data_IF_358561666896
#
_entry.id   IF_358561666896
#
_cell.length_a   1.000
_cell.length_b   1.000
_cell.length_c   1.000
_cell.angle_alpha   90.00
_cell.angle_beta   90.00
_cell.angle_gamma   90.00
#
_symmetry.space_group_name_H-M   'P 1'
#
loop_
_entity.id
_entity.type
_entity.pdbx_description
1 polymer ?
#
# COMPACT_ATOMS: atom_id res chain seq x y z
N UNK A 1 65.65 -45.96 -2.54
CA UNK A 1 65.12 -44.46 -2.53
C UNK A 1 65.39 -43.71 -4.16
N UNK A 2 64.69 -44.31 -4.60
CA UNK A 2 64.28 -43.07 -6.05
C UNK A 2 62.96 -42.55 -5.94
N UNK A 3 62.54 -41.64 -6.48
CA UNK A 3 63.22 -40.29 -7.70
C UNK A 3 62.35 -39.39 -7.17
N UNK A 4 62.74 -38.13 -7.65
CA UNK A 4 62.77 -36.93 -8.81
C UNK A 4 61.37 -36.29 -8.53
N UNK A 5 61.58 -34.97 -8.23
CA UNK A 5 60.92 -33.39 -9.16
C UNK A 5 59.60 -33.68 -9.20
N UNK A 6 58.89 -32.67 -8.30
CA UNK A 6 57.74 -32.14 -9.14
C UNK A 6 57.64 -30.89 -8.97
N UNK A 7 58.13 -29.41 -8.95
CA UNK A 7 57.30 -28.36 -10.16
C UNK A 7 56.42 -27.73 -9.50
N UNK A 8 56.49 -26.59 -9.25
CA UNK A 8 56.03 -25.24 -8.70
C UNK A 8 55.19 -24.41 -9.71
N UNK A 9 54.23 -23.91 -9.77
CA UNK A 9 53.48 -23.35 -10.60
C UNK A 9 52.00 -23.42 -11.54
N UNK A 10 51.20 -23.94 -11.22
CA UNK A 10 49.81 -23.55 -11.47
C UNK A 10 49.20 -22.89 -10.45
N UNK A 11 49.66 -21.42 -10.33
CA UNK A 11 48.04 -20.04 -10.11
C UNK A 11 46.93 -20.50 -10.83
N UNK A 12 45.97 -21.60 -10.47
CA UNK A 12 44.40 -21.29 -10.78
C UNK A 12 44.40 -20.01 -10.09
N UNK A 13 44.39 -19.21 -11.33
CA UNK A 13 43.02 -17.66 -11.18
C UNK A 13 42.13 -18.09 -11.00
N UNK A 14 41.44 -18.23 -10.06
CA UNK A 14 40.10 -18.21 -8.96
C UNK A 14 39.71 -16.44 -9.28
N UNK A 15 39.48 -16.58 -11.00
CA UNK A 15 38.23 -15.49 -11.07
C UNK A 15 37.02 -15.87 -10.33
N UNK A 16 36.78 -14.99 -9.37
CA UNK A 16 35.69 -14.51 -8.74
C UNK A 16 34.41 -13.91 -10.11
N UNK A 17 33.92 -15.13 -10.16
CA UNK A 17 32.97 -14.90 -11.47
C UNK A 17 31.74 -14.48 -11.23
N UNK A 18 31.17 -13.29 -11.59
CA UNK A 18 29.71 -12.85 -11.44
C UNK A 18 29.08 -14.82 -12.04
N UNK A 19 27.77 -14.74 -11.38
CA UNK A 19 27.06 -16.08 -12.33
C UNK A 19 26.21 -15.75 -13.15
N UNK A 20 25.86 -14.34 -13.41
CA UNK A 20 24.67 -14.12 -14.44
C UNK A 20 26.01 -14.05 -15.76
N UNK A 21 25.39 -15.02 -16.88
CA UNK A 21 25.95 -14.83 -18.04
C UNK A 21 26.63 -13.98 -18.43
N UNK A 22 28.08 -14.23 -18.40
CA UNK A 22 29.34 -13.43 -18.50
C UNK A 22 29.18 -13.15 -20.19
N UNK A 23 27.82 -13.67 -21.14
CA UNK A 23 28.15 -13.58 -22.43
C UNK A 23 26.46 -12.28 -22.30
N UNK A 24 25.96 -11.92 -21.47
CA UNK A 24 24.98 -10.76 -21.82
C UNK A 24 25.50 -9.26 -21.00
N UNK A 25 25.89 -8.46 -21.34
CA UNK A 25 25.99 -6.88 -20.70
C UNK A 25 25.07 -6.97 -19.52
N UNK A 26 25.61 -6.37 -18.29
CA UNK A 26 24.71 -5.66 -17.93
C UNK A 26 25.27 -4.26 -17.91
N UNK A 27 23.73 -3.93 -18.66
CA UNK A 27 23.63 -2.56 -19.11
C UNK A 27 22.41 -1.82 -18.68
N UNK A 28 21.98 -0.92 -17.94
CA UNK A 28 20.79 0.47 -17.83
C UNK A 28 20.23 0.23 -19.13
N UNK A 29 19.13 -0.38 -19.20
CA UNK A 29 18.23 0.19 -20.34
C UNK A 29 16.63 0.22 -19.98
N UNK A 30 16.07 1.20 -19.24
CA UNK A 30 15.10 1.41 -18.35
C UNK A 30 13.78 1.34 -19.40
N UNK A 31 13.80 1.57 -20.56
CA UNK A 31 12.71 1.95 -21.84
C UNK A 31 13.17 0.43 -22.69
N UNK A 32 14.21 -0.41 -22.69
CA UNK A 32 14.95 -1.60 -23.38
C UNK A 32 13.24 -1.92 -23.80
N UNK A 33 13.00 -2.35 -25.32
CA UNK A 33 12.06 -2.90 -26.11
C UNK A 33 12.43 -4.08 -26.74
N UNK A 34 13.39 -4.27 -27.19
CA UNK A 34 14.29 -5.51 -27.64
C UNK A 34 14.75 -6.51 -26.73
N UNK A 35 14.17 -7.94 -26.37
CA UNK A 35 15.35 -9.05 -26.18
C UNK A 35 16.41 -8.33 -25.34
N UNK A 36 17.24 -8.37 -26.35
CA UNK A 36 19.13 -7.87 -26.35
C UNK A 36 18.93 -6.94 -25.06
N UNK A 37 18.31 -5.54 -25.19
CA UNK A 37 18.54 -4.28 -24.17
C UNK A 37 17.79 -5.24 -22.67
N UNK A 38 16.34 -5.75 -22.77
CA UNK A 38 15.99 -6.09 -21.96
C UNK A 38 16.52 -7.04 -20.79
N UNK A 39 17.30 -8.17 -21.57
CA UNK A 39 18.54 -9.27 -20.93
C UNK A 39 19.16 -8.58 -19.92
N UNK A 40 20.09 -7.21 -20.67
CA UNK A 40 20.86 -6.44 -20.27
C UNK A 40 20.61 -5.68 -19.04
N UNK A 41 19.08 -5.28 -19.65
CA UNK A 41 18.87 -4.79 -18.23
C UNK A 41 18.23 -5.22 -16.80
N UNK A 42 18.04 -6.39 -16.85
CA UNK A 42 17.85 -7.18 -16.35
C UNK A 42 19.12 -8.40 -15.26
N UNK A 43 20.45 -8.17 -16.23
CA UNK A 43 21.79 -8.22 -15.58
C UNK A 43 22.29 -7.15 -14.61
N UNK A 44 21.65 -5.91 -15.69
CA UNK A 44 21.90 -4.68 -14.62
C UNK A 44 21.44 -4.85 -13.44
N UNK A 45 19.84 -5.07 -13.41
CA UNK A 45 19.49 -5.35 -11.86
C UNK A 45 19.79 -6.09 -10.56
N UNK A 46 20.08 -7.15 -11.61
CA UNK A 46 20.72 -8.70 -11.09
C UNK A 46 22.30 -8.24 -10.23
N UNK A 47 23.08 -7.66 -11.05
CA UNK A 47 24.29 -6.80 -10.21
C UNK A 47 24.35 -5.48 -9.48
N UNK A 48 23.81 -4.56 -10.26
CA UNK A 48 23.87 -3.17 -9.53
C UNK A 48 22.43 -2.88 -8.09
N UNK A 49 21.57 -3.89 -8.44
CA UNK A 49 20.33 -3.59 -6.80
C UNK A 49 20.60 -4.74 -6.36
N UNK A 50 21.57 -5.72 -5.99
CA UNK A 50 21.32 -6.83 -5.55
C UNK A 50 20.74 -6.93 -3.94
N UNK A 51 20.29 -8.42 -4.04
CA UNK A 51 19.33 -8.68 -2.77
C UNK A 51 20.11 -10.16 -2.00
N UNK A 52 20.85 -10.65 -3.22
CA UNK A 52 21.78 -11.52 -2.89
C UNK A 52 23.18 -11.52 -2.83
N UNK A 53 24.03 -12.73 -2.07
CA UNK A 53 25.39 -12.83 -3.00
C UNK A 53 25.11 -13.45 -4.48
N UNK A 54 26.37 -12.63 -4.67
CA UNK A 54 26.63 -12.53 -6.54
C UNK A 54 27.27 -14.19 -7.19
N UNK A 55 26.83 -14.74 -6.61
CA UNK A 55 27.87 -16.31 -6.90
C UNK A 55 26.78 -17.48 -7.64
N UNK A 56 25.44 -16.94 -7.57
CA UNK A 56 24.32 -17.22 -7.86
C UNK A 56 23.37 -16.50 -8.87
N UNK A 57 22.58 -16.82 -9.76
CA UNK A 57 21.78 -16.63 -10.66
C UNK A 57 20.05 -17.95 -10.84
N UNK A 58 19.93 -18.00 -9.77
CA UNK A 58 18.67 -19.36 -10.04
C UNK A 58 17.27 -18.11 -10.48
N UNK A 59 15.75 -18.61 -10.69
CA UNK A 59 14.85 -18.47 -10.65
C UNK A 59 14.59 -17.41 -9.82
N UNK A 60 15.02 -17.47 -8.28
CA UNK A 60 14.82 -16.65 -7.52
C UNK A 60 14.92 -15.00 -7.75
N UNK A 61 16.48 -15.17 -8.02
CA UNK A 61 17.13 -13.91 -7.89
C UNK A 61 16.75 -13.39 -9.41
N UNK A 62 16.65 -14.45 -10.72
CA UNK A 62 15.92 -14.14 -11.67
C UNK A 62 14.91 -13.43 -12.14
N UNK A 63 13.67 -13.88 -10.76
CA UNK A 63 12.41 -12.95 -10.68
C UNK A 63 12.54 -11.39 -10.37
N UNK A 64 13.73 -11.42 -8.99
CA UNK A 64 13.46 -9.77 -8.37
C UNK A 64 14.33 -8.94 -9.73
N UNK A 65 14.93 -9.60 -9.90
CA UNK A 65 16.20 -8.81 -11.29
C UNK A 65 15.00 -8.39 -12.30
N UNK A 66 13.85 -9.18 -12.77
CA UNK A 66 13.16 -8.78 -13.94
C UNK A 66 11.81 -7.98 -13.14
N UNK A 67 11.94 -8.16 -12.12
CA UNK A 67 10.80 -8.07 -11.85
C UNK A 67 11.20 -5.88 -11.51
N UNK A 68 12.14 -5.94 -11.31
CA UNK A 68 13.13 -4.37 -11.05
C UNK A 68 12.85 -4.06 -12.58
N UNK A 69 13.09 -4.71 -13.66
CA UNK A 69 13.31 -4.10 -14.78
C UNK A 69 12.28 -4.03 -15.69
N UNK A 70 10.83 -4.68 -15.55
CA UNK A 70 9.64 -4.17 -15.70
C UNK A 70 9.20 -3.02 -15.03
N UNK A 71 9.75 -2.62 -13.80
CA UNK A 71 9.10 -1.75 -12.41
C UNK A 71 10.36 -0.10 -13.18
N UNK A 72 11.03 -0.43 -13.42
CA UNK A 72 11.20 0.84 -14.41
C UNK A 72 10.35 1.22 -15.84
N UNK A 73 10.53 0.81 -16.25
CA UNK A 73 8.79 1.12 -17.28
C UNK A 73 7.56 1.99 -16.21
N UNK A 74 7.34 1.10 -15.01
CA UNK A 74 6.26 1.04 -14.16
C UNK A 74 6.29 2.56 -13.63
N UNK A 75 7.60 2.94 -13.60
CA UNK A 75 7.88 4.16 -12.91
C UNK A 75 7.94 5.43 -13.64
N UNK A 76 8.44 5.01 -14.82
CA UNK A 76 8.13 6.05 -15.82
C UNK A 76 6.47 6.29 -16.28
N UNK A 77 5.67 5.35 -16.68
CA UNK A 77 4.52 5.70 -16.99
C UNK A 77 3.49 6.69 -15.49
N UNK A 78 3.89 5.95 -14.49
CA UNK A 78 3.55 6.48 -13.36
C UNK A 78 3.62 8.14 -13.23
N UNK A 79 5.30 8.09 -13.05
CA UNK A 79 5.19 9.96 -12.93
C UNK A 79 4.63 10.44 -14.06
N UNK A 80 4.45 10.23 -15.19
CA UNK A 80 3.49 10.26 -16.64
C UNK A 80 2.53 10.85 -16.08
N UNK A 81 1.60 9.63 -16.02
CA UNK A 81 0.37 9.87 -15.32
C UNK A 81 0.13 10.99 -13.98
N UNK A 82 0.91 10.93 -13.27
CA UNK A 82 0.56 11.58 -11.96
C UNK A 82 1.05 13.28 -12.48
N UNK A 83 2.12 13.25 -13.00
CA UNK A 83 2.34 14.67 -13.70
C UNK A 83 1.09 15.16 -14.67
N UNK A 84 0.72 14.20 -15.50
CA UNK A 84 -0.59 14.60 -16.52
C UNK A 84 -1.53 14.92 -15.70
N UNK A 85 -2.17 13.93 -14.60
CA UNK A 85 -3.35 14.53 -13.63
C UNK A 85 -3.07 15.88 -12.68
N UNK A 86 -1.69 15.53 -11.93
CA UNK A 86 -1.80 17.38 -11.35
C UNK A 86 -1.85 18.36 -12.69
N UNK A 87 -1.49 18.25 -13.81
CA UNK A 87 -1.56 19.48 -14.55
C UNK A 87 -2.64 19.68 -15.26
N UNK A 88 -3.43 18.31 -15.52
CA UNK A 88 -5.13 18.40 -16.34
C UNK A 88 -5.99 18.89 -14.82
N UNK A 89 -5.99 18.51 -13.56
CA UNK A 89 -6.96 19.08 -12.43
C UNK A 89 -8.04 18.19 -12.77
N UNK A 90 -8.34 17.12 -13.04
CA UNK A 90 -9.64 15.85 -13.71
C UNK A 90 -10.04 15.77 -12.38
N UNK A 91 -11.05 15.24 -11.98
CA UNK A 91 -12.06 14.76 -11.34
C UNK A 91 -11.70 13.97 -11.22
N UNK A 92 -11.02 13.74 -9.60
CA UNK A 92 -10.52 11.69 -9.77
C UNK A 92 -11.04 11.00 -8.82
N UNK A 93 -11.15 9.99 -8.82
CA UNK A 93 -11.78 8.84 -7.96
C UNK A 93 -10.79 7.63 -7.06
N UNK A 94 -11.27 7.55 -6.19
CA UNK A 94 -10.41 7.16 -4.89
C UNK A 94 -10.99 5.95 -4.25
N UNK A 95 -10.80 4.95 -4.47
CA UNK A 95 -11.53 3.51 -3.75
C UNK A 95 -11.07 3.07 -2.74
N UNK A 96 -11.44 2.95 -1.39
CA UNK A 96 -11.22 2.59 -0.35
C UNK A 96 -11.66 1.43 0.46
N UNK A 97 -10.71 0.40 0.47
CA UNK A 97 -11.03 -1.43 0.64
C UNK A 97 -9.91 -1.51 1.36
N UNK A 98 -10.41 -2.58 2.67
CA UNK A 98 -9.06 -3.20 3.39
C UNK A 98 -9.48 -4.31 2.38
N UNK A 99 -9.44 -4.73 1.39
CA UNK A 99 -8.62 -5.72 0.35
C UNK A 99 -8.42 -5.86 -0.63
N UNK A 100 -7.25 -6.31 -0.98
CA UNK A 100 -6.87 -5.54 -2.49
C UNK A 100 -6.90 -7.26 -2.84
N UNK A 101 -7.09 -8.26 -4.15
CA UNK A 101 -6.42 -9.66 -4.29
C UNK A 101 -5.62 -9.22 -5.12
N UNK A 102 -4.57 -8.59 -5.26
CA UNK A 102 -3.66 -8.17 -6.44
C UNK A 102 -3.12 -9.59 -7.57
N UNK A 103 -3.12 -10.62 -6.70
CA UNK A 103 -1.99 -12.08 -7.14
C UNK A 103 -0.67 -11.18 -7.31
N UNK A 104 0.03 -12.16 -8.26
CA UNK A 104 1.15 -11.41 -9.00
C UNK A 104 1.11 -11.25 -10.14
N UNK A 105 1.94 -10.12 -9.83
CA UNK A 105 2.12 -9.11 -10.78
C UNK A 105 2.71 -8.89 -12.03
N UNK A 106 4.04 -9.83 -12.31
CA UNK A 106 4.65 -9.73 -13.40
C UNK A 106 4.31 -10.43 -14.48
N UNK A 107 3.16 -11.16 -14.76
CA UNK A 107 2.57 -11.32 -15.61
C UNK A 107 1.26 -10.38 -16.37
N UNK A 108 1.23 -9.76 -15.77
CA UNK A 108 -0.02 -8.96 -15.53
C UNK A 108 0.66 -7.23 -16.13
N UNK A 109 1.49 -7.20 -15.20
CA UNK A 109 2.54 -5.97 -16.22
C UNK A 109 2.88 -6.09 -17.48
N UNK A 110 4.02 -7.20 -17.70
CA UNK A 110 4.54 -7.13 -19.10
C UNK A 110 3.51 -7.95 -20.23
N UNK A 111 1.73 -8.35 -20.11
CA UNK A 111 0.94 -8.17 -21.06
C UNK A 111 0.31 -7.14 -20.84
N UNK A 112 0.13 -6.08 -20.06
CA UNK A 112 -0.35 -5.17 -20.06
C UNK A 112 0.46 -3.93 -21.05
N UNK A 113 1.76 -3.95 -20.69
CA UNK A 113 2.95 -3.26 -21.38
C UNK A 113 3.16 -3.54 -22.95
N UNK A 114 2.54 -5.05 -23.22
CA UNK A 114 2.40 -5.34 -24.43
C UNK A 114 4.00 -6.06 -24.73
N UNK A 115 4.63 -6.87 -23.99
CA UNK A 115 6.22 -6.74 -23.95
C UNK A 115 6.24 -8.56 -24.13
N UNK A 116 5.43 -9.09 -23.29
CA UNK A 116 5.45 -10.62 -23.07
C UNK A 116 6.39 -11.23 -23.70
N UNK A 117 6.32 -11.24 -24.52
CA UNK A 117 7.56 -11.90 -25.84
C UNK A 117 8.93 -11.53 -25.76
N UNK A 118 9.20 -10.17 -25.77
CA UNK A 118 10.15 -9.51 -25.41
C UNK A 118 10.78 -10.05 -23.83
N UNK A 119 10.41 -9.90 -23.06
CA UNK A 119 10.79 -10.62 -21.95
C UNK A 119 11.15 -12.68 -22.12
N UNK A 120 10.30 -13.35 -22.63
CA UNK A 120 10.59 -14.38 -22.87
C UNK A 120 11.35 -14.76 -23.64
N UNK A 121 12.17 -14.14 -24.56
CA UNK A 121 13.17 -13.66 -25.20
C UNK A 121 14.22 -13.16 -24.59
N UNK A 122 14.21 -12.33 -23.54
CA UNK A 122 15.18 -11.76 -22.63
C UNK A 122 16.03 -13.03 -21.71
N UNK A 123 14.59 -13.56 -20.88
CA UNK A 123 15.22 -14.71 -20.35
C UNK A 123 15.62 -15.85 -20.57
N UNK A 124 15.11 -16.14 -22.00
CA UNK A 124 15.94 -17.08 -22.68
C UNK A 124 17.63 -17.49 -23.01
N UNK A 125 17.72 -15.65 -23.24
CA UNK A 125 19.30 -15.62 -23.17
C UNK A 125 19.85 -15.29 -21.89
N UNK A 126 19.52 -15.54 -20.64
CA UNK A 126 20.11 -15.44 -19.41
C UNK A 126 20.18 -16.82 -18.94
N UNK A 127 19.36 -18.27 -19.60
CA UNK A 127 18.96 -19.20 -19.43
C UNK A 127 18.10 -19.85 -18.35
N UNK A 128 16.94 -18.98 -18.65
CA UNK A 128 15.74 -18.86 -17.51
C UNK A 128 14.15 -19.38 -18.39
N UNK A 129 13.15 -19.60 -18.01
CA UNK A 129 12.09 -19.70 -18.90
C UNK A 129 11.52 -19.15 -17.72
N UNK A 130 10.54 -17.92 -18.69
CA UNK A 130 9.39 -17.07 -17.95
C UNK A 130 8.62 -17.84 -16.76
N UNK A 131 7.96 -18.44 -17.35
CA UNK A 131 7.14 -19.39 -16.31
C UNK A 131 7.60 -19.70 -14.98
N UNK A 132 9.45 -20.55 -15.01
CA UNK A 132 9.92 -20.34 -13.54
C UNK A 132 10.26 -19.56 -12.82
N UNK A 133 10.30 -18.61 -13.63
CA UNK A 133 10.93 -16.90 -12.68
C UNK A 133 9.65 -16.70 -12.43
N UNK A 134 8.17 -17.01 -12.91
CA UNK A 134 6.85 -16.26 -12.43
C UNK A 134 6.07 -16.79 -11.31
N UNK A 135 6.26 -18.43 -11.43
CA UNK A 135 6.50 -19.35 -10.32
C UNK A 135 7.30 -19.02 -8.91
N UNK A 136 8.21 -17.95 -8.93
CA UNK A 136 8.77 -17.65 -7.77
C UNK A 136 8.06 -16.05 -6.74
N UNK A 137 7.31 -15.73 -8.04
CA UNK A 137 6.58 -14.48 -7.35
C UNK A 137 5.57 -15.07 -5.99
N UNK A 138 5.57 -14.86 -5.04
CA UNK A 138 4.49 -14.92 -3.94
C UNK A 138 3.48 -13.71 -4.09
N UNK A 139 2.42 -14.14 -3.96
CA UNK A 139 1.01 -13.16 -4.20
C UNK A 139 0.98 -12.47 -3.03
N UNK A 140 0.87 -10.84 -3.27
CA UNK A 140 0.61 -10.22 -2.22
C UNK A 140 -0.39 -10.10 -1.48
N UNK A 141 -0.39 -10.26 -0.43
CA UNK A 141 -1.63 -11.07 0.82
C UNK A 141 -2.33 -9.86 1.26
N UNK A 142 -2.85 -8.74 0.52
CA UNK A 142 -3.25 -7.82 0.59
C UNK A 142 -5.22 -7.70 0.49
N UNK A 143 -5.88 -8.91 0.49
CA UNK A 143 -6.93 -9.41 0.71
C UNK A 143 -6.83 -11.02 0.72
N UNK A 144 -8.33 -11.59 0.57
CA UNK A 144 -8.71 -12.60 0.92
C UNK A 144 -9.94 -12.46 -0.01
N UNK A 145 -11.16 -12.35 -0.58
CA UNK A 145 -11.76 -12.72 -0.46
C UNK A 145 -12.69 -12.03 -2.23
N UNK A 146 -13.47 -12.25 -2.45
CA UNK A 146 -14.56 -11.74 -4.09
C UNK A 146 -14.44 -10.24 -3.47
N UNK A 147 -14.28 -9.31 -2.57
CA UNK A 147 -14.45 -8.30 -2.23
C UNK A 147 -12.77 -7.66 -2.65
N UNK A 148 -11.82 -8.33 -2.41
CA UNK A 148 -10.45 -7.40 -2.62
C UNK A 148 -10.04 -8.41 -4.00
N UNK A 149 -10.67 -9.18 -4.66
CA UNK A 149 -10.19 -9.36 -6.17
C UNK A 149 -10.96 -8.45 -7.20
N UNK A 150 -12.36 -8.01 -6.59
CA UNK A 150 -13.38 -6.80 -7.33
C UNK A 150 -12.79 -5.84 -7.57
N UNK A 151 -12.10 -5.29 -6.27
CA UNK A 151 -11.14 -3.83 -6.28
C UNK A 151 -9.84 -3.71 -6.94
N UNK A 152 -8.95 -5.06 -6.67
CA UNK A 152 -8.11 -5.26 -8.50
C UNK A 152 -8.51 -5.41 -9.70
N UNK A 153 -9.70 -5.98 -9.81
CA UNK A 153 -10.02 -5.88 -11.36
C UNK A 153 -10.93 -4.48 -11.40
N UNK A 154 -10.79 -3.43 -10.72
CA UNK A 154 -11.54 -2.03 -10.61
C UNK A 154 -10.40 -1.48 -11.13
N UNK A 155 -9.30 -1.52 -10.44
CA UNK A 155 -7.63 -0.39 -11.19
C UNK A 155 -7.54 -1.05 -12.05
N UNK A 156 -7.65 -2.36 -12.37
CA UNK A 156 -7.29 -2.78 -14.18
C UNK A 156 -7.84 -1.92 -14.66
N UNK A 157 -9.35 -2.19 -14.89
CA UNK A 157 -9.76 -1.71 -15.64
C UNK A 157 -9.76 -0.15 -15.58
N UNK A 158 -10.01 0.63 -14.45
CA UNK A 158 -9.78 1.98 -14.32
C UNK A 158 -8.56 2.55 -15.27
N UNK A 159 -7.20 1.70 -15.08
CA UNK A 159 -6.03 2.10 -15.91
C UNK A 159 -6.28 2.02 -16.85
N UNK A 160 -6.35 0.45 -17.79
CA UNK A 160 -7.14 0.44 -19.19
C UNK A 160 -7.86 1.60 -19.92
N UNK A 161 -9.04 1.95 -19.20
CA UNK A 161 -9.71 2.73 -19.28
C UNK A 161 -9.21 4.58 -19.57
N UNK A 162 -8.03 4.89 -18.95
CA UNK A 162 -7.86 6.28 -18.36
C UNK A 162 -8.42 6.76 -17.85
N UNK A 163 -9.37 6.59 -16.89
CA UNK A 163 -9.54 7.19 -15.82
C UNK A 163 -8.69 7.41 -14.52
N UNK A 164 -8.88 9.04 -14.62
CA UNK A 164 -8.42 9.63 -13.12
C UNK A 164 -8.81 8.88 -11.76
N UNK A 165 -8.23 7.45 -11.00
CA UNK A 165 -8.85 7.30 -10.68
C UNK A 165 -7.52 6.33 -8.96
N UNK A 166 -7.78 6.09 -8.36
CA UNK A 166 -6.21 5.26 -7.36
C UNK A 166 -7.39 4.41 -6.08
N UNK A 167 -6.57 3.40 -5.81
CA UNK A 167 -7.30 2.74 -4.97
C UNK A 167 -6.28 3.02 -3.99
N UNK A 168 -6.88 3.10 -2.71
CA UNK A 168 -5.92 3.07 -1.14
C UNK A 168 -6.61 2.06 -0.15
N UNK A 169 -5.79 1.43 0.16
CA UNK A 169 -6.06 0.37 1.36
C UNK A 169 -4.37 0.01 2.28
N UNK A 170 -4.69 -1.13 3.18
CA UNK A 170 -3.20 -1.09 4.13
C UNK A 170 -2.45 -2.38 3.37
N UNK A 171 -1.13 -1.78 4.19
CA UNK A 171 -0.38 -2.91 3.77
C UNK A 171 0.02 -4.43 4.05
N UNK A 172 -0.86 -4.70 4.34
CA UNK A 172 -0.75 -6.50 5.21
C UNK A 172 0.53 -6.81 5.31
N UNK A 173 1.05 -7.06 6.34
CA UNK A 173 2.76 -8.38 6.91
C UNK A 173 2.25 -9.77 6.12
N UNK A 174 1.34 -10.17 6.88
CA UNK A 174 0.57 -11.52 7.06
C UNK A 174 -0.33 -12.07 6.36
N UNK A 175 -1.57 -11.30 5.75
CA UNK A 175 -2.43 -11.48 5.20
C UNK A 175 -3.48 -11.96 6.00
N UNK A 176 -4.27 -12.30 5.42
CA UNK A 176 -5.44 -13.66 6.22
C UNK A 176 -4.33 -14.75 6.91
N UNK A 177 -4.33 -16.00 6.23
CA UNK A 177 -3.72 -16.73 6.61
C UNK A 177 -2.93 -17.74 5.47
N UNK A 178 -1.69 -18.47 5.16
CA UNK A 178 -1.60 -19.15 4.49
C UNK A 178 -2.20 -20.98 4.55
N UNK A 179 -3.22 -21.47 4.23
CA UNK A 179 -3.72 -22.62 4.18
C UNK A 179 -2.64 -23.43 4.46
N UNK A 180 -2.44 -24.73 5.67
CA UNK A 180 -2.19 -25.94 4.85
C UNK A 180 -3.11 -26.72 5.37
N UNK A 181 -2.75 -28.06 4.40
CA UNK A 181 -3.77 -29.37 4.67
C UNK A 181 -2.67 -30.48 5.51
N UNK A 182 -3.42 -31.06 6.87
CA UNK A 182 -2.58 -31.92 7.43
C UNK A 182 -3.55 -33.27 7.72
N UNK A 183 -2.58 -34.22 8.49
CA UNK A 183 -4.02 -34.90 8.83
C UNK A 183 -4.83 -34.38 9.66
N UNK A 184 -4.77 -33.52 10.25
CA UNK A 184 -5.76 -32.90 11.46
C UNK A 184 -6.62 -32.03 10.79
N UNK A 185 -6.57 -32.08 9.24
CA UNK A 185 -7.42 -31.21 8.76
C UNK A 185 -7.05 -29.65 8.56
N UNK A 186 -7.32 -28.16 8.49
CA UNK A 186 -6.43 -27.12 8.45
C UNK A 186 -5.81 -26.74 9.11
N UNK A 187 -4.75 -25.99 8.90
CA UNK A 187 -3.64 -25.37 9.65
C UNK A 187 -3.33 -24.07 9.14
N UNK A 188 -3.58 -23.37 9.48
CA UNK A 188 -3.42 -21.50 9.51
C UNK A 188 -1.57 -20.98 9.87
N UNK A 189 -1.27 -20.58 9.07
CA UNK A 189 0.20 -19.99 9.26
C UNK A 189 0.38 -18.30 8.74
N UNK A 190 1.44 -17.62 9.37
CA UNK A 190 1.10 -16.71 8.43
C UNK A 190 1.83 -16.55 7.35
N UNK A 191 1.27 -15.56 6.21
CA UNK A 191 1.48 -15.44 5.30
C UNK A 191 3.44 -14.67 4.90
N UNK A 192 4.28 -14.91 4.02
CA UNK A 192 5.95 -14.32 4.27
C UNK A 192 5.97 -13.54 2.98
N UNK A 193 4.99 -13.06 2.49
CA UNK A 193 5.27 -12.34 1.05
C UNK A 193 6.13 -11.14 1.36
N UNK A 194 6.02 -10.38 2.32
CA UNK A 194 7.30 -9.27 2.65
C UNK A 194 8.43 -9.68 3.52
N UNK A 195 9.03 -10.70 3.69
CA UNK A 195 9.69 -11.64 4.74
C UNK A 195 11.06 -11.23 3.69
N UNK A 196 11.56 -11.04 2.86
CA UNK A 196 12.14 -10.25 1.88
C UNK A 196 12.07 -9.00 1.36
N UNK A 197 11.30 -8.62 0.39
CA UNK A 197 10.73 -7.46 0.18
C UNK A 197 10.18 -7.63 -0.54
N UNK A 198 8.93 -6.60 -1.39
CA UNK A 198 8.25 -6.76 -2.36
C UNK A 198 8.73 -5.93 -3.45
N UNK A 199 9.13 -6.15 -4.89
CA UNK A 199 9.84 -5.32 -6.00
C UNK A 199 8.69 -4.33 -6.40
N UNK A 200 8.00 -4.58 -6.36
CA UNK A 200 6.88 -3.90 -7.03
C UNK A 200 6.49 -2.65 -6.34
N UNK A 201 6.66 -2.13 -4.95
CA UNK A 201 6.29 -1.08 -4.30
C UNK A 201 6.99 -0.07 -4.59
N UNK A 202 6.53 1.16 -4.01
CA UNK A 202 7.44 2.36 -4.02
C UNK A 202 7.19 3.46 -2.68
N UNK A 203 8.06 3.13 -1.83
CA UNK A 203 8.01 3.66 -0.71
C UNK A 203 8.12 5.09 -0.52
N UNK A 204 7.23 6.34 -0.28
CA UNK A 204 6.38 7.47 -0.33
C UNK A 204 7.22 8.09 0.98
N UNK A 205 8.57 8.60 1.65
CA UNK A 205 9.37 8.94 2.75
C UNK A 205 8.91 10.58 2.84
N UNK A 206 8.12 10.95 1.67
CA UNK A 206 7.85 12.16 1.87
C UNK A 206 6.41 12.66 2.40
N UNK A 207 5.51 11.42 2.04
CA UNK A 207 3.86 11.01 2.19
C UNK A 207 3.85 10.41 3.83
N UNK A 208 3.96 10.65 4.75
CA UNK A 208 3.26 10.50 6.13
C UNK A 208 2.52 11.33 6.49
N UNK A 209 1.50 11.25 6.99
CA UNK A 209 0.02 11.44 7.32
C UNK A 209 0.07 10.76 9.03
N UNK A 210 -0.20 12.05 10.02
CA UNK A 210 -0.30 11.67 11.59
C UNK A 210 -2.06 10.70 11.68
N UNK A 211 -2.05 9.77 12.48
CA UNK A 211 -3.01 9.15 12.94
C UNK A 211 -3.63 9.00 14.32
N UNK A 212 -4.37 9.75 14.62
CA UNK A 212 -4.98 9.62 16.15
C UNK A 212 -5.65 8.62 16.96
N UNK A 213 -4.99 7.59 18.10
CA UNK A 213 -5.74 7.04 18.54
C UNK A 213 -6.44 7.56 19.65
N UNK A 214 -7.54 7.35 20.50
CA UNK A 214 -8.09 7.82 22.17
C UNK A 214 -7.97 9.01 22.33
N UNK A 215 -7.45 9.17 23.60
CA UNK A 215 -7.47 10.85 23.64
C UNK A 215 -8.89 11.45 23.85
N UNK A 216 -8.84 12.96 23.92
CA UNK A 216 -10.28 13.61 24.13
C UNK A 216 -10.79 14.80 22.90
N UNK A 217 -11.63 15.60 23.28
CA UNK A 217 -12.05 16.35 22.30
C UNK A 217 -12.26 17.67 23.44
N UNK A 218 -11.37 18.40 23.22
CA UNK A 218 -10.88 20.02 23.81
C UNK A 218 -12.33 21.16 23.07
N UNK A 219 -12.87 21.93 23.66
CA UNK A 219 -13.78 22.99 23.39
C UNK A 219 -12.88 23.69 24.02
N UNK A 220 -13.00 25.06 22.43
CA UNK A 220 -11.70 26.46 22.89
C UNK A 220 -12.68 27.48 23.06
N UNK A 221 -12.28 28.59 23.35
CA UNK A 221 -13.01 29.90 23.81
C UNK A 221 -14.20 30.21 22.98
N UNK A 222 -13.70 30.21 21.28
CA UNK A 222 -14.21 30.71 20.46
C UNK A 222 -15.46 29.51 20.02
N UNK A 223 -15.73 28.32 20.67
CA UNK A 223 -16.48 27.07 20.39
C UNK A 223 -15.71 26.59 19.58
N UNK A 224 -14.83 26.30 18.88
CA UNK A 224 -13.70 25.52 18.04
C UNK A 224 -13.93 24.58 18.71
N UNK A 225 -13.49 22.76 18.20
CA UNK A 225 -12.95 21.61 18.93
C UNK A 225 -12.36 21.24 18.49
N UNK A 226 -11.45 21.00 19.11
CA UNK A 226 -10.05 20.17 18.69
C UNK A 226 -9.68 18.68 19.12
N UNK A 227 -9.33 17.28 18.47
CA UNK A 227 -9.56 16.48 19.11
C UNK A 227 -7.74 16.14 19.77
N UNK A 228 -7.13 16.04 21.05
CA UNK A 228 -6.07 15.98 21.45
C UNK A 228 -5.93 14.53 22.32
N UNK A 229 -4.69 14.62 22.66
CA UNK A 229 -3.92 14.05 23.44
C UNK A 229 -4.28 12.33 23.08
N UNK A 230 -3.87 11.16 23.28
CA UNK A 230 -3.87 9.80 23.26
C UNK A 230 -2.98 9.27 22.56
N UNK A 231 -2.88 8.24 21.42
CA UNK A 231 -1.74 7.73 20.57
C UNK A 231 -1.94 7.90 19.11
N UNK A 232 -1.08 8.30 18.94
CA UNK A 232 -0.53 9.19 17.30
C UNK A 232 0.59 8.08 16.45
N UNK A 233 0.16 7.26 15.89
CA UNK A 233 0.97 6.81 14.70
C UNK A 233 1.31 7.65 13.59
N UNK A 234 1.98 7.20 12.60
CA UNK A 234 2.10 7.54 11.26
C UNK A 234 1.76 6.33 10.11
N UNK A 235 1.43 7.04 8.80
CA UNK A 235 0.79 6.12 7.84
C UNK A 235 1.74 7.05 7.00
N UNK A 236 3.10 6.27 6.71
CA UNK A 236 3.50 5.66 5.34
C UNK A 236 3.25 5.21 4.74
N UNK A 237 3.06 5.95 3.39
CA UNK A 237 2.87 5.43 1.89
C UNK A 237 3.57 4.55 1.20
N UNK A 238 2.79 3.97 0.47
CA UNK A 238 3.53 2.75 -0.47
C UNK A 238 2.89 2.33 -1.40
N UNK A 239 3.03 2.90 -2.86
CA UNK A 239 2.82 3.08 -4.21
C UNK A 239 2.92 1.83 -4.60
N UNK A 240 2.23 1.24 -5.47
CA UNK A 240 1.84 0.07 -6.11
C UNK A 240 1.40 0.38 -7.25
N UNK A 241 2.32 0.78 -8.50
CA UNK A 241 2.04 1.30 -9.79
C UNK A 241 1.07 0.05 -11.01
N UNK A 242 -0.47 0.65 -10.94
CA UNK A 242 -1.29 -0.43 -11.53
C UNK A 242 -1.08 0.14 -13.23
N UNK A 243 -0.47 -1.28 -14.40
CA UNK A 243 -0.86 -0.61 -15.86
C UNK A 243 -1.60 -0.70 -16.42
N UNK A 244 -2.34 0.53 -16.96
CA UNK A 244 -3.51 -0.34 -18.30
C UNK A 244 -3.14 -1.01 -19.28
N UNK A 245 -3.91 -1.86 -19.56
CA UNK A 245 -3.83 -2.40 -21.16
C UNK A 245 -3.47 -1.94 -22.15
N UNK A 246 -2.43 -1.60 -22.72
CA UNK A 246 -2.39 -0.98 -24.23
C UNK A 246 -2.68 0.74 -23.77
N UNK A 247 -2.21 1.35 -22.72
CA UNK A 247 -2.47 2.05 -22.90
C UNK A 247 -0.96 2.82 -22.01
N UNK A 248 -0.58 4.34 -21.76
CA UNK A 248 0.49 5.03 -20.65
C UNK A 248 -0.02 4.70 -20.21
N UNK A 249 -1.68 5.02 -19.06
CA UNK A 249 -1.88 5.68 -18.34
C UNK A 249 -1.72 4.47 -16.90
N UNK A 250 -0.73 4.85 -16.05
CA UNK A 250 -0.58 3.90 -14.81
C UNK A 250 -0.82 4.49 -13.75
N UNK A 251 -1.72 4.18 -13.01
CA UNK A 251 -2.33 4.56 -11.56
C UNK A 251 -1.57 4.22 -10.35
N UNK A 252 -2.11 4.35 -8.99
CA UNK A 252 -2.07 3.65 -8.05
C UNK A 252 -2.80 3.08 -7.07
N UNK A 253 -2.41 2.01 -6.73
CA UNK A 253 -2.68 1.41 -5.26
C UNK A 253 -2.19 2.09 -4.48
N UNK A 254 -2.25 2.95 -3.82
CA UNK A 254 -2.24 3.70 -2.45
C UNK A 254 -1.96 2.58 -1.16
N UNK A 255 -1.14 2.58 -0.12
CA UNK A 255 -0.81 1.06 0.44
C UNK A 255 -0.30 2.12 1.35
N UNK A 256 -0.80 2.22 2.97
CA UNK A 256 -0.72 2.60 4.31
C UNK A 256 0.20 1.60 5.34
N UNK A 257 1.37 2.00 5.13
CA UNK A 257 2.06 1.24 6.57
C UNK A 257 1.76 1.96 7.91
N UNK A 258 1.73 1.88 8.96
CA UNK A 258 1.47 2.08 10.37
C UNK A 258 2.66 1.89 10.80
N UNK A 259 3.50 3.20 11.69
CA UNK A 259 4.27 3.22 12.14
C UNK A 259 4.47 4.20 13.52
N UNK A 260 5.30 3.74 15.01
CA UNK A 260 5.48 4.60 15.53
C UNK A 260 7.12 5.70 15.00
N UNK A 261 7.25 6.86 15.85
CA UNK A 261 8.91 7.66 15.31
C UNK A 261 9.52 6.85 16.31
N UNK A 262 10.95 7.16 15.90
CA UNK A 262 11.89 6.72 16.80
C UNK A 262 11.65 7.28 18.48
N UNK A 263 11.71 8.52 18.28
CA UNK A 263 11.13 8.96 19.51
C UNK A 263 10.07 8.44 20.44
N UNK A 264 8.97 7.61 20.13
CA UNK A 264 8.29 6.89 20.75
C UNK A 264 8.74 5.75 21.64
N UNK A 265 10.46 5.52 21.08
CA UNK A 265 10.74 4.67 21.41
C UNK A 265 11.73 4.60 23.13
N UNK A 266 11.10 4.23 24.34
CA UNK A 266 11.83 4.77 25.44
C UNK A 266 12.64 4.09 25.97
N UNK A 267 13.90 4.56 25.72
CA UNK A 267 14.61 4.22 25.90
C UNK A 267 15.29 3.84 27.34
N UNK A 268 14.82 4.77 28.60
CA UNK A 268 14.71 4.87 30.16
C UNK A 268 14.68 3.07 30.30
N UNK A 269 13.31 2.95 30.26
CA UNK A 269 12.58 1.88 30.36
C UNK A 269 13.17 0.55 29.35
N UNK A 270 14.06 0.57 28.37
CA UNK A 270 14.53 -0.09 28.09
C UNK A 270 15.80 -0.84 28.45
N UNK A 271 16.28 0.44 28.70
CA UNK A 271 17.41 0.07 29.94
C UNK A 271 17.51 -0.26 31.18
N UNK A 272 16.22 0.13 31.78
CA UNK A 272 15.96 -0.72 33.17
C UNK A 272 15.01 -2.38 33.01
N UNK A 273 15.31 -2.72 31.55
CA UNK A 273 14.94 -4.22 31.38
C UNK A 273 13.48 -4.55 31.23
N UNK A 274 12.60 -3.23 31.06
CA UNK A 274 11.27 -3.50 30.24
C UNK A 274 10.79 -2.84 29.08
N UNK A 275 11.15 -3.95 28.44
CA UNK A 275 11.60 -3.80 27.10
C UNK A 275 9.86 -4.03 25.96
N UNK A 276 9.38 -4.86 26.92
CA UNK A 276 7.66 -4.66 26.60
C UNK A 276 7.15 -3.07 26.24
N UNK A 277 7.17 -2.47 27.22
CA UNK A 277 6.86 -1.19 28.00
C UNK A 277 7.56 -0.12 26.79
N UNK A 278 9.11 -0.67 26.88
CA UNK A 278 9.70 0.57 26.06
C UNK A 278 9.37 0.69 24.35
N UNK A 279 8.40 -0.65 23.88
CA UNK A 279 8.66 -0.54 22.15
C UNK A 279 7.35 -0.31 22.26
N UNK A 280 5.95 -0.39 23.01
CA UNK A 280 5.14 -0.56 23.30
C UNK A 280 4.07 -0.08 21.93
N UNK A 281 4.24 1.38 21.73
CA UNK A 281 3.81 2.65 20.64
C UNK A 281 4.26 1.56 19.23
N UNK A 282 5.21 0.82 18.83
CA UNK A 282 5.90 0.62 18.30
C UNK A 282 5.20 -0.55 17.53
N UNK A 283 4.86 -1.72 18.81
CA UNK A 283 4.10 -2.55 18.64
C UNK A 283 2.96 -2.18 18.16
N UNK A 284 1.80 -2.21 18.72
CA UNK A 284 0.74 -0.96 18.85
C UNK A 284 0.81 -0.70 16.87
N UNK A 285 1.87 0.31 16.83
CA UNK A 285 1.47 0.06 14.97
C UNK A 285 1.83 -0.77 14.48
N UNK A 286 2.45 -1.98 14.45
CA UNK A 286 2.47 -2.74 13.83
C UNK A 286 1.62 -3.84 14.06
N UNK A 287 1.10 -3.76 14.48
CA UNK A 287 -0.77 -4.53 14.55
C UNK A 287 -1.80 -4.15 13.86
N UNK A 288 -1.91 -2.90 13.81
CA UNK A 288 -2.44 -1.94 12.53
C UNK A 288 -2.56 -2.67 11.32
N UNK A 289 -1.38 -3.01 10.29
CA UNK A 289 -0.95 -3.66 9.13
C UNK A 289 -0.47 -5.09 9.61
N UNK A 290 -0.63 -6.10 10.74
CA UNK A 290 -0.41 -7.06 10.97
C UNK A 290 -1.11 -8.32 9.65
N UNK A 291 -2.46 -8.46 10.03
CA UNK A 291 -3.33 -9.09 9.71
C UNK A 291 -4.65 -8.41 9.07
N UNK A 292 -4.91 -8.92 8.29
CA UNK A 292 -6.45 -9.00 7.61
C UNK A 292 -7.61 -9.73 8.38
N UNK A 293 -8.16 -8.81 8.83
CA UNK A 293 -9.99 -8.92 9.68
C UNK A 293 -9.37 -9.73 10.64
N UNK A 294 -8.49 -8.99 11.63
CA UNK A 294 -8.68 -9.78 13.09
C UNK A 294 -9.13 -10.13 13.85
N UNK A 295 -9.13 -11.30 14.90
CA UNK A 295 -10.41 -12.13 15.31
C UNK A 295 -11.00 -10.92 16.10
N UNK A 296 -12.22 -10.54 16.54
CA UNK A 296 -13.09 -9.58 16.86
C UNK A 296 -13.67 -9.98 18.60
N UNK A 297 -13.91 -11.10 19.02
CA UNK A 297 -14.69 -12.04 20.03
C UNK A 297 -14.16 -10.73 20.89
N UNK A 298 -12.92 -10.34 20.93
CA UNK A 298 -12.44 -9.82 22.20
C UNK A 298 -12.60 -8.25 21.79
N UNK A 299 -12.63 -7.16 23.22
CA UNK A 299 -12.68 -6.13 23.11
C UNK A 299 -11.35 -5.32 22.54
N UNK A 300 -10.59 -6.19 22.98
CA UNK A 300 -9.06 -5.94 22.16
C UNK A 300 -8.55 -5.91 20.88
N UNK A 301 -9.66 -7.27 20.07
CA UNK A 301 -9.66 -7.22 18.80
C UNK A 301 -10.84 -6.32 17.76
N UNK A 302 -11.76 -5.99 18.52
CA UNK A 302 -12.57 -4.82 17.92
C UNK A 302 -12.33 -3.40 18.40
N UNK A 303 -11.51 -3.14 19.19
CA UNK A 303 -10.43 -1.74 19.08
C UNK A 303 -9.48 -2.02 17.88
N UNK A 304 -9.17 -3.11 17.71
CA UNK A 304 -7.64 -3.52 16.56
C UNK A 304 -8.17 -3.33 15.27
N UNK A 305 -9.54 -3.56 15.07
CA UNK A 305 -10.32 -3.82 13.39
C UNK A 305 -11.09 -2.26 13.52
N UNK A 306 -11.31 -2.00 14.20
CA UNK A 306 -11.32 -0.19 14.02
C UNK A 306 -10.65 0.31 14.15
N UNK A 307 -9.53 0.37 14.53
CA UNK A 307 -8.35 1.08 14.43
C UNK A 307 -7.67 1.06 13.18
N UNK A 308 -7.99 -0.34 12.49
CA UNK A 308 -7.84 -0.63 10.66
C UNK A 308 -8.43 0.32 9.99
N UNK A 309 -9.50 0.32 10.51
CA UNK A 309 -10.73 1.09 9.19
C UNK A 309 -10.57 2.00 9.51
N UNK A 310 -10.19 3.00 10.73
CA UNK A 310 -10.25 4.21 10.90
C UNK A 310 -8.50 4.76 10.48
N UNK A 311 -7.50 4.26 10.53
CA UNK A 311 -6.01 4.17 10.08
C UNK A 311 -6.25 4.43 8.58
N UNK A 312 -7.13 3.60 7.69
CA UNK A 312 -7.17 3.54 6.06
C UNK A 312 -8.15 4.74 6.04
N UNK A 313 -9.18 4.95 6.59
CA UNK A 313 -9.59 6.22 6.01
C UNK A 313 -9.26 7.79 6.41
N UNK A 314 -8.19 7.90 7.68
CA UNK A 314 -8.01 9.26 8.21
C UNK A 314 -6.69 9.12 6.82
N UNK A 315 -5.68 8.71 6.81
CA UNK A 315 -4.11 8.59 5.86
C UNK A 315 -4.91 9.04 4.37
N UNK A 316 -6.21 7.94 4.04
CA UNK A 316 -6.29 8.37 2.65
C UNK A 316 -7.23 9.86 2.22
N UNK A 317 -8.09 10.31 3.67
CA UNK A 317 -8.84 11.36 3.42
C UNK A 317 -7.94 12.73 3.32
N UNK A 318 -6.68 12.19 4.41
CA UNK A 318 -5.58 13.83 4.36
C UNK A 318 -5.09 14.08 3.30
N UNK A 319 -4.55 12.82 2.62
CA UNK A 319 -4.16 12.69 1.36
C UNK A 319 -4.70 12.98 0.49
N UNK A 320 -5.59 12.40 -0.02
CA UNK A 320 -6.70 13.30 -0.71
C UNK A 320 -7.05 14.82 -0.67
N UNK A 321 -7.11 15.72 0.83
CA UNK A 321 -6.82 16.72 0.79
C UNK A 321 -6.05 17.47 0.24
N UNK A 322 -4.71 17.00 0.73
CA UNK A 322 -3.20 17.14 0.21
C UNK A 322 -2.89 17.65 -1.34
N UNK A 323 -3.85 16.58 -2.33
CA UNK A 323 -3.53 16.54 -3.64
C UNK A 323 -4.56 17.73 -3.89
N UNK A 324 -5.89 17.65 -3.88
CA UNK A 324 -6.93 18.67 -3.71
C UNK A 324 -5.92 20.24 -3.87
N UNK A 325 -5.67 20.09 -2.61
CA UNK A 325 -4.71 21.67 -2.24
C UNK A 325 -3.67 22.14 -3.12
N UNK A 326 -2.80 20.56 -3.76
CA UNK A 326 -1.92 20.87 -4.43
C UNK A 326 -1.63 20.83 -5.84
N UNK A 327 -2.76 20.63 -6.36
CA UNK A 327 -3.28 21.24 -7.57
C UNK A 327 -4.03 22.08 -8.33
N UNK A 328 -4.10 23.05 -7.14
CA UNK A 328 -4.60 24.51 -7.37
C UNK A 328 -3.47 25.25 -8.11
N UNK A 329 -3.77 25.84 -8.88
CA UNK A 329 -2.55 27.21 -9.23
C UNK A 329 -3.09 28.71 -8.87
N UNK A 330 -3.18 29.22 -8.18
CA UNK A 330 -3.97 30.51 -7.66
C UNK A 330 -3.37 31.02 -5.83
N UNK A 331 -3.29 32.03 -5.81
CA UNK A 331 -3.29 32.47 -4.42
C UNK A 331 -4.40 33.23 -3.79
N UNK A 332 -5.14 32.73 -2.75
CA UNK A 332 -6.06 32.37 -2.46
C UNK A 332 -6.92 31.33 -1.17
N UNK A 333 -7.81 31.97 -0.42
CA UNK A 333 -8.60 31.24 0.34
C UNK A 333 -9.57 30.36 -0.41
N UNK A 334 -9.49 28.49 -0.15
CA UNK A 334 -9.80 27.59 -0.54
C UNK A 334 -11.22 27.39 -1.06
N UNK A 335 -11.88 27.27 -2.11
CA UNK A 335 -13.18 26.93 -2.28
C UNK A 335 -13.38 25.77 -2.30
N UNK A 336 -13.91 25.37 -0.97
CA UNK A 336 -14.42 24.00 -0.45
C UNK A 336 -15.38 23.55 -1.27
N UNK A 337 -16.74 24.18 -1.94
CA UNK A 337 -17.50 23.77 -2.59
C UNK A 337 -16.93 23.38 -4.08
N UNK A 338 -15.81 23.41 -4.41
CA UNK A 338 -14.83 22.80 -5.57
C UNK A 338 -14.78 21.04 -5.57
N UNK A 339 -14.69 21.10 -4.18
CA UNK A 339 -13.88 19.34 -3.84
C UNK A 339 -15.07 18.44 -3.91
N UNK A 340 -16.33 18.53 -4.16
CA UNK A 340 -16.82 17.49 -4.81
C UNK A 340 -17.12 17.31 -6.14
N UNK A 341 -16.57 18.65 -6.55
CA UNK A 341 -16.64 18.42 -8.27
C UNK A 341 -15.04 17.61 -8.62
N UNK A 342 -13.62 18.08 -7.72
CA UNK A 342 -12.91 17.22 -7.76
C UNK A 342 -12.44 15.99 -7.73
N UNK A 343 -13.13 15.43 -6.41
CA UNK A 343 -12.76 14.38 -5.84
C UNK A 343 -14.47 13.47 -6.04
N UNK A 344 -14.15 12.29 -5.41
CA UNK A 344 -15.22 10.86 -5.31
C UNK A 344 -14.58 9.97 -4.74
N UNK A 345 -15.02 10.00 -3.61
CA UNK A 345 -14.45 8.70 -2.68
C UNK A 345 -15.68 7.50 -2.27
N UNK A 346 -15.12 6.10 -2.90
CA UNK A 346 -15.99 5.06 -3.15
C UNK A 346 -15.85 4.40 -1.88
N UNK A 347 -16.78 4.02 -0.76
CA UNK A 347 -16.70 3.27 0.21
C UNK A 347 -16.91 1.88 -0.22
N UNK A 348 -15.26 0.80 -0.24
CA UNK A 348 -16.33 -0.64 -0.05
C UNK A 348 -16.45 -1.10 0.48
N UNK A 349 -17.46 -1.55 0.38
CA UNK A 349 -18.72 -2.38 1.87
C UNK A 349 -18.48 -1.05 3.31
N UNK A 350 -18.92 -1.31 4.04
CA UNK A 350 -19.62 -0.74 4.94
C UNK A 350 -17.57 -0.54 5.90
N UNK A 351 -16.70 -0.85 5.90
CA UNK A 351 -15.58 -1.11 6.49
C UNK A 351 -14.88 0.42 6.18
N UNK A 352 -14.93 0.89 5.49
CA UNK A 352 -14.51 2.51 5.27
C UNK A 352 -16.03 3.67 5.35
N UNK A 353 -16.65 3.58 6.35
CA UNK A 353 -17.78 4.19 7.09
C UNK A 353 -17.16 5.17 7.95
N UNK A 354 -15.64 4.61 8.20
CA UNK A 354 -15.63 6.33 9.06
C UNK A 354 -15.01 7.41 8.19
N UNK A 355 -15.15 6.86 7.15
CA UNK A 355 -14.34 8.45 6.03
C UNK A 355 -15.39 9.39 6.44
N UNK A 356 -16.79 9.35 6.53
CA UNK A 356 -17.88 10.43 6.64
C UNK A 356 -17.49 11.13 7.60
N UNK A 357 -17.45 10.09 9.03
CA UNK A 357 -17.52 11.56 9.95
C UNK A 357 -15.71 12.12 9.87
N UNK A 358 -14.86 10.96 9.38
CA UNK A 358 -13.57 11.78 9.34
C UNK A 358 -13.02 13.09 8.32
N UNK A 359 -13.97 12.70 7.14
CA UNK A 359 -14.20 14.07 6.02
C UNK A 359 -14.67 15.20 7.11
N UNK A 360 -15.20 15.05 7.37
CA UNK A 360 -16.24 16.36 8.46
C UNK A 360 -15.67 16.71 9.46
N UNK A 361 -14.65 15.87 9.87
CA UNK A 361 -13.66 16.32 11.15
C UNK A 361 -12.88 17.16 10.87
N UNK A 362 -12.10 17.14 9.14
CA UNK A 362 -10.92 17.59 8.91
C UNK A 362 -11.49 19.02 8.29
N UNK A 363 -12.80 19.12 7.46
CA UNK A 363 -13.23 19.85 7.17
C UNK A 363 -13.06 21.08 8.48
N UNK A 364 -14.09 20.31 9.16
CA UNK A 364 -14.40 21.52 10.45
C UNK A 364 -12.86 21.88 11.44
N UNK A 365 -12.69 21.26 11.65
CA UNK A 365 -11.52 21.21 12.77
C UNK A 365 -10.38 21.70 12.52
N UNK A 366 -9.73 21.24 11.24
CA UNK A 366 -8.77 21.60 10.49
C UNK A 366 -8.69 22.59 9.73
N UNK A 367 -9.81 22.44 8.98
CA UNK A 367 -10.12 23.65 7.59
C UNK A 367 -10.87 24.91 8.32
N UNK A 368 -11.51 24.49 9.09
CA UNK A 368 -11.98 25.79 10.10
C UNK A 368 -13.96 25.74 9.26
N UNK A 369 -14.20 24.84 8.33
CA UNK A 369 -15.54 25.22 7.67
C UNK A 369 -17.04 25.04 9.01
N UNK A 370 -18.12 25.63 8.82
CA UNK A 370 -19.02 25.46 9.36
C UNK A 370 -20.48 23.98 9.17
N UNK A 371 -20.51 23.28 9.67
CA UNK A 371 -21.28 22.09 9.58
C UNK A 371 -21.66 22.15 8.56
N UNK A 372 -22.91 23.12 7.63
CA UNK A 372 -23.19 22.66 6.91
C UNK A 372 -22.25 22.47 5.63
N UNK A 373 -21.91 23.61 5.46
CA UNK A 373 -20.68 23.41 4.18
C UNK A 373 -20.12 21.98 4.45
N UNK A 374 -19.24 21.70 5.38
CA UNK A 374 -18.59 20.33 5.56
C UNK A 374 -19.36 19.47 5.49
N UNK A 375 -20.99 19.09 5.66
CA UNK A 375 -21.99 18.30 5.45
C UNK A 375 -22.43 18.12 3.84
N UNK A 376 -22.46 19.10 3.40
CA UNK A 376 -22.82 19.37 1.59
C UNK A 376 -21.50 18.78 0.91
N UNK A 377 -20.34 19.53 0.86
CA UNK A 377 -19.03 18.69 0.68
C UNK A 377 -19.02 16.89 0.67
N UNK A 378 -19.07 16.92 1.80
CA UNK A 378 -19.44 15.58 2.34
C UNK A 378 -20.30 14.63 1.78
N UNK A 379 -21.62 15.02 1.76
CA UNK A 379 -22.15 14.16 0.89
C UNK A 379 -22.47 14.21 -0.03
N UNK A 380 -21.64 14.95 -1.00
CA UNK A 380 -21.28 14.83 -2.86
C UNK A 380 -20.36 14.36 -2.88
N UNK A 381 -19.46 14.02 -1.98
CA UNK A 381 -17.67 13.35 -2.22
C UNK A 381 -18.18 11.92 -1.66
N UNK A 382 -18.80 11.18 -1.18
CA UNK A 382 -18.79 9.70 -0.25
C UNK A 382 -20.09 9.30 -1.51
N UNK A 383 -19.59 8.08 -1.79
CA UNK A 383 -20.54 6.87 -2.19
C UNK A 383 -20.64 5.66 -1.70
N UNK A 384 -21.37 4.98 -1.65
CA UNK A 384 -21.34 3.60 -0.74
C UNK A 384 -21.28 2.73 -1.38
N UNK A 385 -21.21 1.43 -1.56
CA UNK A 385 -21.31 0.13 -2.24
C UNK A 385 -21.66 -0.99 -1.43
N UNK A 386 -22.92 -1.43 -1.22
CA UNK A 386 -23.14 -2.90 -0.29
C UNK A 386 -23.05 -3.85 -0.98
N UNK A 387 -22.03 -5.40 -0.06
CA UNK A 387 -21.98 -6.38 -1.10
C UNK A 387 -22.67 -7.41 -0.36
N UNK A 388 -23.28 -6.77 0.79
CA UNK A 388 -24.08 -8.29 1.97
C UNK A 388 -25.52 -7.67 1.50
N UNK A 389 -26.01 -9.00 1.74
CA UNK A 389 -27.75 -9.34 1.40
C UNK A 389 -28.23 -9.36 2.89
N UNK A 390 -28.07 -9.65 3.99
CA UNK A 390 -28.02 -9.94 5.32
C UNK A 390 -27.62 -9.04 6.31
N UNK A 391 -28.71 -8.87 6.70
CA UNK A 391 -29.29 -7.47 7.88
C UNK A 391 -28.21 -7.39 8.76
N UNK A 392 -27.51 -8.93 9.31
CA UNK A 392 -27.28 -8.77 10.04
C UNK A 392 -25.92 -8.82 10.70
N UNK A 393 -25.30 -9.03 9.06
CA UNK A 393 -23.53 -9.15 8.55
C UNK A 393 -23.59 -7.40 8.33
N UNK A 394 -24.02 -6.68 8.34
CA UNK A 394 -23.98 -5.12 8.16
C UNK A 394 -23.18 -4.88 9.52
N UNK A 395 -21.60 -4.57 9.59
CA UNK A 395 -20.75 -3.99 10.82
C UNK A 395 -21.76 -3.20 11.81
N UNK A 396 -21.76 -3.31 13.39
CA UNK A 396 -22.37 -2.73 14.28
C UNK A 396 -21.21 -2.52 15.20
N UNK A 397 -21.23 -1.29 15.74
CA UNK A 397 -19.73 -1.05 17.07
C UNK A 397 -20.49 -0.77 17.89
N UNK A 398 -20.20 -0.80 19.26
CA UNK A 398 -20.53 -0.44 20.47
C UNK A 398 -20.13 0.82 20.77
N UNK A 399 -21.21 1.81 20.73
CA UNK A 399 -21.08 3.25 21.05
C UNK A 399 -19.92 3.40 21.97
N UNK A 400 -19.70 2.33 23.41
CA UNK A 400 -18.60 2.72 24.47
C UNK A 400 -17.55 2.42 23.83
N UNK A 401 -17.13 1.15 22.73
CA UNK A 401 -16.37 1.25 22.32
C UNK A 401 -15.08 2.41 21.12
N UNK A 402 -16.42 2.97 20.49
CA UNK A 402 -16.20 4.26 19.39
C UNK A 402 -15.91 5.15 20.36
N UNK A 403 -17.07 5.64 21.43
CA UNK A 403 -16.36 6.88 22.05
C UNK A 403 -14.95 6.83 23.04
N UNK A 404 -14.55 5.87 23.25
CA UNK A 404 -13.19 5.53 23.74
C UNK A 404 -11.94 5.31 22.71
N UNK A 405 -12.46 5.25 21.52
CA UNK A 405 -11.50 5.43 20.51
C UNK A 405 -11.54 6.38 19.41
N UNK A 406 -12.75 6.79 19.28
CA UNK A 406 -12.68 7.84 18.92
C UNK A 406 -13.84 9.24 18.95
N UNK A 407 -13.55 9.97 20.02
CA UNK A 407 -14.22 10.76 20.64
C UNK A 407 -14.92 11.60 19.79
N UNK A 408 -14.13 12.32 19.19
CA UNK A 408 -14.35 13.45 18.11
C UNK A 408 -15.52 12.93 17.01
N UNK A 409 -15.22 11.58 16.61
CA UNK A 409 -16.22 11.00 15.39
C UNK A 409 -17.37 10.84 16.04
N UNK A 410 -17.15 9.96 17.47
CA UNK A 410 -18.89 10.22 18.19
C UNK A 410 -19.64 11.40 17.94
N UNK A 411 -19.44 12.66 18.62
CA UNK A 411 -19.85 13.26 18.76
C UNK A 411 -19.99 13.73 17.07
N UNK A 412 -19.37 14.06 16.07
CA UNK A 412 -19.98 14.05 14.75
C UNK A 412 -21.03 13.18 14.52
N UNK A 413 -20.88 11.91 14.66
CA UNK A 413 -22.16 11.08 13.87
C UNK A 413 -23.56 11.38 14.83
N UNK A 414 -23.63 11.73 16.07
CA UNK A 414 -24.52 12.23 17.08
C UNK A 414 -25.36 13.06 16.49
N UNK A 415 -24.04 14.05 16.29
CA UNK A 415 -24.95 15.63 15.35
C UNK A 415 -25.65 15.19 13.90
N UNK A 416 -25.18 13.97 13.16
CA UNK A 416 -25.30 13.69 12.05
C UNK A 416 -26.87 12.65 12.44
N UNK A 417 -26.93 11.86 13.31
CA UNK A 417 -27.93 11.13 13.22
C UNK A 417 -29.22 12.29 13.98
N UNK A 418 -29.13 13.00 14.75
CA UNK A 418 -30.17 14.10 15.30
C UNK A 418 -30.27 15.24 14.16
N UNK A 419 -29.68 15.55 12.98
CA UNK A 419 -30.05 15.84 12.17
C UNK A 419 -30.59 14.91 10.99
N UNK A 420 -30.61 13.81 10.93
CA UNK A 420 -31.40 12.83 10.03
C UNK A 420 -32.84 12.98 10.62
N UNK A 421 -33.44 12.85 11.82
CA UNK A 421 -34.24 12.79 12.62
C UNK A 421 -35.38 14.12 12.91
N UNK A 422 -34.27 15.23 13.12
CA UNK A 422 -35.00 16.36 13.01
C UNK A 422 -35.90 16.74 11.64
#
# INVERSE_FOLDING_TARGET
MAAIAKNNRGTASTTTAFAVSTVVPAAAHPLGSEPTEIASNINYHAQYNPHFSPFKFEPEQAFYATAESVRDRLIKQWNETYLHFHKADPKQTYYLSMEYLQGRALTNAVGNLDIIDAYAGALNQLGHELEDVVEQEKDAALGNGGLGRLASCFLDSMATLNLPAWGYGLRYKYGLFKQRITREGQEEIAEDWLEKFSPWEVVRHDIVFPVRFFGRVEVKPDGSRQWVEGEVVQALAYDVPIPGYRTKNTISLRLWEAKASSEDFNLFQFNDGQYESASQLHYRAQQICAILYPGDATESGKLLRLKQQFFLCSASLQDIIFRFKERRNGKGSWQWSEFPSKVAVQLNDTHPTLAIPELIRLLMDDEGLGWDEAWDVTARTIAYTNHTVLPEALEKWSQSVMWKLLPRHMEIIAEIDKRVHD
#
